data_IF_155276851307
#
_entry.id   IF_155276851307
#
_cell.length_a   1.000
_cell.length_b   1.000
_cell.length_c   1.000
_cell.angle_alpha   90.00
_cell.angle_beta   90.00
_cell.angle_gamma   90.00
#
_symmetry.space_group_name_H-M   'P 1'
#
loop_
_entity.id
_entity.type
_entity.pdbx_description
1 polymer ?
#
# COMPACT_ATOMS: atom_id res chain seq x y z
N UNK A 1 -6.20 16.19 2.21
CA UNK A 1 -7.48 15.87 1.28
C UNK A 1 -7.74 14.20 2.39
N UNK A 2 -8.91 13.96 2.16
CA UNK A 2 -9.72 12.38 2.40
C UNK A 2 -9.47 11.63 1.83
N UNK A 3 -8.95 10.83 0.81
CA UNK A 3 -8.86 9.96 0.04
C UNK A 3 -9.68 8.79 0.06
N UNK A 4 -11.17 8.94 -0.38
CA UNK A 4 -12.39 8.32 -0.54
C UNK A 4 -11.87 6.80 -1.60
N UNK A 5 -11.46 5.83 -0.49
CA UNK A 5 -10.29 4.89 -1.71
C UNK A 5 -11.73 4.03 -2.63
N UNK A 6 -13.09 3.99 -1.96
CA UNK A 6 -13.92 3.32 -2.63
C UNK A 6 -14.08 4.03 -3.80
N UNK A 7 -14.13 5.45 -3.98
CA UNK A 7 -14.83 6.00 -5.55
C UNK A 7 -13.72 6.47 -6.21
N UNK A 8 -12.38 6.71 -5.67
CA UNK A 8 -11.39 7.13 -6.92
C UNK A 8 -11.25 5.16 -7.68
N UNK A 9 -10.99 3.75 -6.75
CA UNK A 9 -10.87 2.95 -7.68
C UNK A 9 -12.44 2.27 -8.70
N UNK A 10 -13.65 3.01 -8.42
CA UNK A 10 -14.53 2.91 -9.25
C UNK A 10 -14.27 4.43 -10.43
N UNK A 11 -14.00 5.14 -10.50
CA UNK A 11 -13.28 6.56 -11.48
C UNK A 11 -12.24 5.48 -12.17
N UNK A 12 -11.19 4.99 -11.64
CA UNK A 12 -10.13 4.46 -12.20
C UNK A 12 -10.33 3.32 -13.10
N UNK A 13 -11.16 1.70 -12.28
CA UNK A 13 -11.58 0.98 -13.47
C UNK A 13 -12.29 1.89 -15.09
N UNK A 14 -13.16 2.58 -14.34
CA UNK A 14 -13.92 3.29 -15.45
C UNK A 14 -13.44 3.86 -17.09
N UNK A 15 -11.91 4.72 -16.23
CA UNK A 15 -11.04 5.34 -17.17
C UNK A 15 -10.17 4.09 -17.59
N UNK A 16 -10.27 3.19 -17.16
CA UNK A 16 -9.21 2.47 -17.56
C UNK A 16 -9.84 1.67 -18.76
N UNK A 17 -10.80 0.97 -18.76
CA UNK A 17 -12.24 0.58 -19.77
C UNK A 17 -12.02 1.28 -21.00
N UNK A 18 -12.27 2.85 -20.58
CA UNK A 18 -12.57 3.70 -21.79
C UNK A 18 -11.33 3.90 -22.65
N UNK A 19 -10.53 3.59 -21.96
CA UNK A 19 -8.89 4.37 -22.64
C UNK A 19 -8.58 2.68 -23.47
N UNK A 20 -8.93 1.51 -22.63
CA UNK A 20 -8.68 0.20 -23.33
C UNK A 20 -9.73 0.43 -24.75
N UNK A 21 -10.67 0.56 -24.94
CA UNK A 21 -11.45 0.89 -25.84
C UNK A 21 -11.16 1.52 -27.19
N UNK A 22 -10.65 2.85 -26.47
CA UNK A 22 -9.50 4.01 -27.84
C UNK A 22 -8.61 3.22 -27.76
N UNK A 23 -7.91 2.56 -27.31
CA UNK A 23 -6.66 1.83 -28.30
C UNK A 23 -6.43 0.97 -28.82
N UNK A 24 -7.90 -0.05 -28.41
CA UNK A 24 -8.35 -1.25 -29.55
C UNK A 24 -8.79 -0.67 -31.30
N UNK A 25 -9.56 0.97 -30.58
CA UNK A 25 -9.74 1.62 -32.10
C UNK A 25 -8.47 1.76 -32.53
N UNK A 26 -7.81 2.22 -32.03
CA UNK A 26 -6.42 2.33 -32.95
C UNK A 26 -5.28 1.54 -33.20
N UNK A 27 -5.80 0.29 -33.11
CA UNK A 27 -5.23 -1.07 -33.48
C UNK A 27 -4.32 -1.47 -32.54
N UNK A 28 -4.06 -0.84 -31.12
CA UNK A 28 -3.20 -1.63 -30.50
C UNK A 28 -3.62 -3.16 -30.16
N UNK A 29 -2.57 -3.96 -29.72
CA UNK A 29 -3.17 -5.54 -29.16
C UNK A 29 -3.19 -5.85 -27.54
N UNK A 30 -3.97 -6.70 -27.20
CA UNK A 30 -4.44 -6.37 -26.11
C UNK A 30 -3.51 -6.17 -24.97
N UNK A 31 -2.32 -7.13 -25.23
CA UNK A 31 -1.12 -7.38 -24.63
C UNK A 31 -0.32 -5.62 -24.28
N UNK A 32 -0.57 -4.92 -25.11
CA UNK A 32 -0.03 -3.57 -25.10
C UNK A 32 -0.80 -2.52 -23.94
N UNK A 33 -2.36 -2.83 -24.07
CA UNK A 33 -3.27 -2.63 -23.58
C UNK A 33 -2.87 -2.93 -21.90
N UNK A 34 -2.98 -4.12 -21.73
CA UNK A 34 -2.35 -4.59 -20.84
C UNK A 34 -0.97 -4.13 -19.68
N UNK A 35 0.01 -3.80 -20.94
CA UNK A 35 0.71 -3.13 -20.08
C UNK A 35 0.52 -2.16 -20.10
N UNK A 36 -0.14 -0.90 -20.70
CA UNK A 36 -0.32 0.52 -19.98
C UNK A 36 -0.75 0.39 -18.93
N UNK A 37 -1.87 -0.33 -18.48
CA UNK A 37 -3.01 -0.43 -17.41
C UNK A 37 -1.61 -0.90 -16.65
N UNK A 38 -1.22 -1.67 -16.65
CA UNK A 38 -0.24 -2.51 -15.49
C UNK A 38 0.66 -0.97 -14.91
N UNK A 39 1.20 -0.36 -16.23
CA UNK A 39 2.15 1.17 -15.71
C UNK A 39 1.79 2.05 -14.97
N UNK A 40 0.14 2.41 -15.21
CA UNK A 40 -0.51 3.34 -15.07
C UNK A 40 -0.94 3.24 -13.29
N UNK A 41 -1.27 1.63 -13.31
CA UNK A 41 -1.51 1.65 -11.66
C UNK A 41 -0.57 1.70 -10.79
N UNK A 42 0.70 1.38 -11.55
CA UNK A 42 1.81 1.15 -10.58
C UNK A 42 2.31 3.10 -10.55
N UNK A 43 1.91 3.56 -11.32
CA UNK A 43 2.57 5.04 -11.25
C UNK A 43 1.39 5.28 -10.13
N UNK A 44 0.07 5.15 -10.31
CA UNK A 44 -0.79 5.95 -9.13
C UNK A 44 -0.50 5.00 -8.02
N UNK A 45 -0.19 3.92 -7.61
CA UNK A 45 0.68 3.15 -6.34
C UNK A 45 1.87 4.30 -5.51
N UNK A 46 2.79 4.12 -6.37
CA UNK A 46 3.74 5.16 -6.27
C UNK A 46 3.37 6.64 -6.10
N UNK A 47 2.28 7.37 -5.88
CA UNK A 47 1.82 8.62 -5.44
C UNK A 47 1.18 8.32 -4.33
N UNK A 48 0.19 7.58 -4.67
CA UNK A 48 -0.22 7.11 -2.90
C UNK A 48 0.54 6.85 -2.20
N UNK A 49 1.80 5.87 -2.47
CA UNK A 49 2.55 5.80 -1.14
C UNK A 49 3.30 7.20 -1.08
N UNK A 50 3.80 7.78 -2.09
CA UNK A 50 4.50 9.61 -1.67
C UNK A 50 3.98 9.95 -1.12
N UNK A 51 2.63 10.56 -1.01
CA UNK A 51 1.18 11.09 -0.18
C UNK A 51 1.20 10.56 1.28
N UNK A 52 0.72 9.57 1.08
CA UNK A 52 0.89 8.86 2.64
C UNK A 52 2.16 8.92 3.53
N UNK A 53 3.36 8.90 3.28
CA UNK A 53 4.64 9.49 3.85
C UNK A 53 5.05 10.80 4.12
N UNK A 54 4.20 11.75 2.78
CA UNK A 54 4.71 13.48 2.99
C UNK A 54 3.62 13.96 3.90
N UNK A 55 2.64 13.59 4.00
CA UNK A 55 1.84 13.91 5.15
C UNK A 55 1.52 13.88 6.06
N UNK A 56 1.84 12.33 6.28
CA UNK A 56 2.69 12.57 8.05
C UNK A 56 3.90 12.66 8.92
N UNK A 57 4.56 13.54 7.83
CA UNK A 57 6.01 13.95 8.53
C UNK A 57 5.38 15.59 8.74
N UNK A 58 4.60 16.35 8.00
CA UNK A 58 4.45 17.93 8.31
C UNK A 58 3.11 18.07 8.03
N UNK A 59 2.38 18.07 9.11
CA UNK A 59 0.63 18.65 8.87
C UNK A 59 0.67 19.90 8.88
N UNK A 60 0.83 20.94 7.94
CA UNK A 60 0.37 22.25 7.60
C UNK A 60 1.42 22.90 6.73
N UNK A 61 2.92 22.06 6.63
CA UNK A 61 3.16 22.80 5.17
C UNK A 61 2.80 22.01 3.89
N UNK A 62 2.55 22.91 2.73
CA UNK A 62 2.37 22.60 1.54
C UNK A 62 3.05 21.95 0.55
N UNK A 63 2.91 21.12 -0.45
CA UNK A 63 3.53 20.63 -1.28
C UNK A 63 4.65 20.89 -1.55
N UNK A 64 5.89 20.39 -0.59
CA UNK A 64 7.48 20.55 -1.15
C UNK A 64 7.54 20.74 -2.53
N UNK A 65 8.06 21.72 -3.19
CA UNK A 65 8.50 22.08 -4.51
C UNK A 65 9.15 21.45 -4.85
N UNK A 66 10.56 20.51 -4.39
CA UNK A 66 11.37 19.71 -4.57
C UNK A 66 11.81 18.65 -3.52
N UNK A 67 11.47 17.50 -3.29
CA UNK A 67 11.80 16.42 -2.83
C UNK A 67 12.70 16.11 -3.71
N UNK A 68 14.08 15.54 -3.86
CA UNK A 68 14.97 14.44 -4.94
C UNK A 68 13.92 13.37 -4.56
N UNK A 69 14.15 13.10 -6.23
CA UNK A 69 13.38 11.55 -6.48
C UNK A 69 14.21 11.10 -5.12
N UNK A 70 13.53 9.70 -4.74
CA UNK A 70 14.12 8.51 -3.99
C UNK A 70 15.00 7.66 -4.94
N UNK A 71 16.17 7.72 -4.98
CA UNK A 71 17.02 6.75 -5.85
C UNK A 71 16.41 5.29 -5.42
N UNK A 72 15.38 4.93 -6.17
CA UNK A 72 14.98 3.37 -6.04
C UNK A 72 15.82 2.73 -7.12
N UNK A 73 17.02 2.05 -6.83
CA UNK A 73 17.89 0.73 -7.58
C UNK A 73 16.18 -0.38 -7.34
N UNK A 74 15.61 -0.39 -8.26
CA UNK A 74 14.95 -1.37 -8.60
C UNK A 74 15.78 -3.25 -8.01
N UNK A 75 16.03 -2.84 -6.98
CA UNK A 75 16.34 -4.81 -6.79
C UNK A 75 15.35 -5.49 -7.12
N UNK A 76 15.46 -6.79 -8.06
CA UNK A 76 14.61 -7.38 -8.08
C UNK A 76 15.02 -8.26 -6.65
N UNK A 77 14.37 -7.48 -5.68
CA UNK A 77 14.12 -8.50 -4.45
C UNK A 77 12.87 -9.81 -4.71
N UNK A 78 13.72 -11.15 -4.39
CA UNK A 78 12.49 -12.09 -4.22
C UNK A 78 11.94 -11.90 -3.10
N UNK A 79 10.39 -12.89 -2.38
CA UNK A 79 9.71 -12.60 -1.35
C UNK A 79 10.73 -12.43 -0.52
N UNK A 80 11.44 -13.12 -0.11
CA UNK A 80 12.75 -11.93 1.09
C UNK A 80 12.85 -10.77 1.31
N UNK A 81 13.15 -10.03 0.26
CA UNK A 81 13.15 -8.76 0.11
C UNK A 81 12.10 -7.69 0.25
N UNK A 82 10.72 -8.48 0.01
CA UNK A 82 9.43 -7.43 0.50
C UNK A 82 9.14 -7.51 2.06
N UNK A 83 9.88 -8.10 2.73
CA UNK A 83 9.88 -8.03 4.11
C UNK A 83 10.87 -7.32 5.16
N UNK A 84 12.01 -6.65 4.30
CA UNK A 84 13.29 -6.14 5.21
C UNK A 84 12.85 -4.73 5.54
N UNK A 85 11.52 -4.19 5.11
CA UNK A 85 11.12 -2.81 5.84
C UNK A 85 10.79 -3.21 7.14
N UNK A 86 10.72 -4.77 8.04
CA UNK A 86 10.73 -4.90 9.39
C UNK A 86 11.95 -4.50 9.84
N UNK A 87 12.89 -4.93 8.94
CA UNK A 87 14.25 -4.42 9.68
C UNK A 87 14.72 -2.68 10.50
N UNK A 88 13.83 -2.73 9.06
CA UNK A 88 14.15 -0.58 9.42
C UNK A 88 13.22 0.11 10.39
N UNK A 89 12.45 -1.25 11.05
CA UNK A 89 11.62 -0.10 12.17
C UNK A 89 12.39 0.40 13.34
N UNK A 90 12.65 1.29 13.64
CA UNK A 90 13.71 1.76 15.09
C UNK A 90 12.75 1.36 16.38
N UNK A 91 11.18 1.03 16.30
CA UNK A 91 10.73 1.03 17.45
C UNK A 91 10.07 -0.54 18.17
N UNK A 92 11.06 -0.25 18.92
CA UNK A 92 11.61 -2.20 19.25
C UNK A 92 9.91 -2.89 19.43
N UNK A 93 8.94 -2.18 20.41
CA UNK A 93 7.87 -2.72 20.61
C UNK A 93 7.05 -3.05 19.83
N UNK A 94 6.90 -1.61 18.72
CA UNK A 94 6.25 -2.21 17.26
C UNK A 94 7.06 -2.97 16.66
N UNK A 95 8.23 -3.38 16.73
CA UNK A 95 8.73 -4.39 15.81
C UNK A 95 8.37 -5.85 16.98
N UNK A 96 8.90 -5.94 17.97
CA UNK A 96 8.53 -7.04 18.67
C UNK A 96 6.42 -7.24 18.37
N UNK A 97 5.85 -6.80 18.33
CA UNK A 97 4.42 -6.41 18.15
C UNK A 97 4.08 -7.15 17.01
N UNK A 98 4.54 -6.38 15.47
CA UNK A 98 4.58 -7.15 14.61
C UNK A 98 5.12 -8.33 13.69
N UNK A 99 6.30 -9.12 14.85
CA UNK A 99 7.32 -10.50 14.61
C UNK A 99 5.61 -11.46 15.30
N UNK A 100 5.12 -11.15 15.61
CA UNK A 100 4.09 -12.30 16.34
C UNK A 100 2.62 -11.82 15.33
N UNK A 101 2.69 -11.71 14.64
CA UNK A 101 1.60 -11.32 13.32
C UNK A 101 1.68 -12.89 12.04
N UNK A 102 0.76 -13.03 11.90
CA UNK A 102 0.97 -14.46 10.66
C UNK A 102 1.45 -13.82 9.32
N UNK A 103 1.82 -14.31 8.76
CA UNK A 103 2.65 -13.74 7.49
C UNK A 103 1.77 -13.18 6.28
N UNK A 104 0.12 -13.63 5.85
CA UNK A 104 -1.12 -12.94 5.34
C UNK A 104 -0.74 -11.97 5.77
N UNK A 105 -0.96 -11.44 7.24
CA UNK A 105 -1.93 -10.58 7.49
C UNK A 105 -0.32 -9.54 7.11
N UNK A 106 0.89 -9.86 7.51
CA UNK A 106 2.32 -8.81 7.25
C UNK A 106 2.31 -8.84 5.60
N UNK A 107 1.87 -9.72 4.93
CA UNK A 107 1.61 -9.31 3.18
C UNK A 107 0.53 -8.45 3.19
N UNK A 108 -0.79 -8.33 3.44
CA UNK A 108 -1.80 -7.44 3.62
C UNK A 108 -1.34 -6.21 4.26
N UNK A 109 -0.05 -5.94 5.08
CA UNK A 109 0.00 -4.85 5.68
C UNK A 109 1.46 -4.25 4.89
N UNK A 110 1.92 -5.11 4.11
CA UNK A 110 3.15 -4.56 3.30
C UNK A 110 2.21 -3.63 2.11
N UNK A 111 1.55 -4.87 0.91
CA UNK A 111 0.63 -4.18 0.16
C UNK A 111 -0.16 -2.83 0.34
N UNK A 112 -0.76 -2.73 1.69
CA UNK A 112 -1.52 -1.50 2.08
C UNK A 112 -0.40 -0.55 2.27
N UNK A 113 0.57 -0.54 2.90
CA UNK A 113 1.31 0.58 3.95
C UNK A 113 2.57 0.84 2.79
N UNK A 114 3.15 -0.41 2.52
CA UNK A 114 4.16 0.13 1.14
C UNK A 114 4.57 -0.04 0.09
N UNK A 115 3.77 -0.73 -0.51
CA UNK A 115 2.91 -0.65 -1.70
C UNK A 115 2.14 -0.02 -2.49
N UNK A 116 1.58 0.55 -1.50
CA UNK A 116 0.35 1.82 -2.47
C UNK A 116 -0.77 1.00 -2.74
N UNK A 117 -0.92 -0.39 -2.42
CA UNK A 117 -2.29 -0.96 -2.74
C UNK A 117 -3.25 -0.54 -2.26
N UNK A 118 -4.46 0.06 -2.90
CA UNK A 118 -5.57 -0.28 -2.15
C UNK A 118 -6.65 -1.22 -1.39
N UNK A 119 -7.43 -0.94 -0.81
CA UNK A 119 -8.56 -2.67 -0.21
C UNK A 119 -8.67 -3.25 -1.39
N UNK A 120 -9.36 -2.99 -2.16
CA UNK A 120 -10.52 -3.63 -2.96
C UNK A 120 -9.05 -4.26 -4.06
N UNK A 121 -8.15 -3.38 -4.46
CA UNK A 121 -6.91 -4.53 -5.38
C UNK A 121 -6.29 -5.48 -4.68
N UNK A 122 -6.22 -5.58 -3.10
CA UNK A 122 -5.46 -6.90 -2.16
C UNK A 122 -6.38 -7.40 -2.45
N UNK A 123 -8.00 -7.11 -2.13
CA UNK A 123 -9.07 -8.42 -2.22
C UNK A 123 -8.91 -9.08 -3.51
N UNK A 124 -8.57 -8.51 -4.51
CA UNK A 124 -8.92 -9.03 -5.87
C UNK A 124 -7.74 -9.96 -6.28
N UNK A 125 -6.68 -9.44 -5.61
CA UNK A 125 -5.04 -10.30 -5.29
C UNK A 125 -5.21 -11.37 -5.09
N UNK A 126 -5.85 -11.41 -3.65
CA UNK A 126 -6.03 -12.32 -2.66
C UNK A 126 -7.48 -13.42 -2.83
N UNK A 127 -7.95 -12.81 -3.92
CA UNK A 127 -9.03 -13.28 -3.80
C UNK A 127 -10.19 -13.38 -2.76
N UNK A 128 -10.33 -12.45 -2.04
CA UNK A 128 -11.26 -12.27 -1.26
C UNK A 128 -12.33 -10.87 -1.52
N UNK A 129 -12.92 -10.75 -0.29
CA UNK A 129 -14.04 -9.51 -0.55
C UNK A 129 -13.56 -8.20 0.48
N UNK A 130 -13.69 -6.46 -0.39
CA UNK A 130 -13.37 -5.87 -0.12
C UNK A 130 -13.59 -5.80 1.76
N UNK A 131 -14.44 -6.21 2.04
CA UNK A 131 -15.10 -6.12 3.83
C UNK A 131 -14.01 -7.12 4.12
N UNK A 132 -13.34 -8.07 3.78
CA UNK A 132 -12.39 -9.10 4.74
C UNK A 132 -11.17 -8.51 4.69
N UNK A 133 -10.86 -7.79 3.46
CA UNK A 133 -9.15 -6.79 3.83
C UNK A 133 -9.36 -5.72 4.92
N UNK A 134 -10.96 -4.83 4.79
CA UNK A 134 -10.85 -3.68 5.95
C UNK A 134 -11.13 -4.35 7.05
N UNK A 135 -12.04 -5.44 7.63
CA UNK A 135 -12.21 -6.37 8.64
C UNK A 135 -10.80 -6.61 9.37
N UNK A 136 -9.84 -7.41 8.70
CA UNK A 136 -8.22 -7.92 8.71
C UNK A 136 -7.54 -6.29 9.07
N UNK A 137 -7.61 -5.20 8.73
CA UNK A 137 -6.43 -3.81 9.01
C UNK A 137 -7.32 -3.33 9.54
N UNK A 138 -8.64 -3.39 10.67
CA UNK A 138 -9.30 -2.86 11.63
C UNK A 138 -9.04 -3.79 12.72
N UNK A 139 -8.89 -5.28 12.77
CA UNK A 139 -8.73 -6.05 13.77
C UNK A 139 -6.81 -6.32 13.87
N UNK A 140 -6.39 -5.82 13.07
CA UNK A 140 -5.02 -5.61 13.07
C UNK A 140 -4.12 -4.81 13.77
N UNK A 141 -4.81 -3.43 13.59
CA UNK A 141 -5.09 -1.96 14.71
C UNK A 141 -4.71 -2.04 15.48
N UNK A 142 -6.18 -2.94 16.30
CA UNK A 142 -6.41 -2.93 17.51
C UNK A 142 -5.69 -4.07 18.00
N UNK A 143 -5.25 -4.89 17.68
CA UNK A 143 -4.22 -5.97 18.06
C UNK A 143 -3.07 -5.41 18.59
N UNK A 144 -2.36 -4.44 17.31
CA UNK A 144 -1.14 -3.33 17.64
C UNK A 144 -0.94 -2.36 18.89
N UNK A 145 -2.35 -2.15 19.29
CA UNK A 145 -2.70 -1.32 19.99
C UNK A 145 -2.44 -1.92 21.35
N UNK A 146 -3.17 -2.98 21.54
CA UNK A 146 -3.05 -3.41 22.76
C UNK A 146 -1.67 -4.18 22.77
N UNK A 147 -1.19 -4.70 22.00
CA UNK A 147 0.05 -5.74 22.21
C UNK A 147 1.19 -4.66 22.83
N UNK A 148 1.27 -3.76 22.12
CA UNK A 148 2.23 -2.38 22.44
C UNK A 148 2.01 -1.66 24.01
N UNK A 149 0.99 -1.59 23.87
CA UNK A 149 0.32 -1.37 25.53
C UNK A 149 0.95 -2.12 26.48
N UNK A 150 0.76 -3.56 25.96
CA UNK A 150 0.99 -4.44 27.11
C UNK A 150 2.74 -4.66 27.63
N UNK A 151 3.26 -4.66 26.16
CA UNK A 151 4.87 -4.53 26.41
C UNK A 151 5.27 -3.36 27.05
N UNK A 152 4.71 -2.07 26.94
CA UNK A 152 4.84 -0.89 27.77
C UNK A 152 4.93 -1.42 29.19
N UNK A 153 3.62 -2.00 29.72
CA UNK A 153 3.84 -1.92 31.07
C UNK A 153 4.70 -2.92 31.72
N UNK A 154 5.10 -4.10 30.97
CA UNK A 154 5.98 -5.31 31.02
C UNK A 154 7.43 -4.63 31.35
N UNK A 155 7.41 -3.84 30.36
CA UNK A 155 8.90 -2.79 30.99
C UNK A 155 9.06 -2.37 32.30
N UNK A 156 7.94 -1.38 32.48
CA UNK A 156 7.92 -0.60 33.65
C UNK A 156 7.90 -1.55 34.75
N UNK A 157 7.31 -2.54 34.60
CA UNK A 157 7.51 -3.21 35.62
C UNK A 157 8.67 -4.00 35.92
#
# INVERSE_FOLDING_TARGET
>A
MSWHNGSEWKKQIAREQRLAEEYRAAGMTEEQIAAIAAFDREALRSDRRFYRHTQALYPGLGPLESVPEPWYEDEEGGLSGRMDWLEEISDPLLLAALRELHPDILEILTLYVFEGWTQPEIAQKLGCTHQNISGRLVRLRRFLRRRISRLKEEQEG
#
